data_IF_139890600312
#
_entry.id   IF_139890600312
#
_cell.length_a   1.000
_cell.length_b   1.000
_cell.length_c   1.000
_cell.angle_alpha   90.00
_cell.angle_beta   90.00
_cell.angle_gamma   90.00
#
_symmetry.space_group_name_H-M   'P 1'
#
loop_
_entity.id
_entity.type
_entity.pdbx_description
1 polymer ?
#
# COMPACT_ATOMS: atom_id res chain seq x y z
N UNK A 1 -34.37 0.58 4.84
CA UNK A 1 -33.34 -0.94 6.07
C UNK A 1 -31.78 -0.61 5.95
N UNK A 2 -31.64 0.35 7.09
CA UNK A 2 -30.46 0.63 7.36
C UNK A 2 -29.42 -0.94 7.77
N UNK A 3 -28.94 -1.33 6.98
CA UNK A 3 -28.21 -2.50 7.07
C UNK A 3 -26.61 -2.07 8.10
N UNK A 4 -26.90 -2.05 8.91
CA UNK A 4 -25.78 -1.95 9.80
C UNK A 4 -25.32 -3.30 10.28
N UNK A 5 -24.23 -3.33 8.77
CA UNK A 5 -23.18 -4.00 9.28
C UNK A 5 -22.37 -3.67 9.72
N UNK A 6 -22.18 -3.89 11.09
CA UNK A 6 -21.07 -3.35 12.15
C UNK A 6 -20.26 -4.74 11.99
N UNK A 7 -18.92 -4.69 10.70
CA UNK A 7 -17.80 -5.18 10.58
C UNK A 7 -17.18 -5.74 12.56
N UNK A 8 -16.75 -6.66 12.46
CA UNK A 8 -16.08 -6.86 13.44
C UNK A 8 -14.52 -6.79 13.33
N UNK A 9 -14.03 -5.44 14.06
CA UNK A 9 -12.87 -4.48 13.60
C UNK A 9 -11.98 -5.28 14.72
N UNK A 10 -10.43 -5.14 14.52
CA UNK A 10 -9.42 -5.82 15.13
C UNK A 10 -8.21 -5.41 14.94
N UNK A 11 -6.97 -4.70 15.68
CA UNK A 11 -5.47 -4.50 15.34
C UNK A 11 -4.61 -5.47 15.47
N UNK A 12 -4.08 -5.71 14.59
CA UNK A 12 -2.97 -7.16 14.77
C UNK A 12 -1.41 -6.54 15.77
N UNK A 13 -1.23 -6.76 16.07
CA UNK A 13 0.43 -6.84 16.59
C UNK A 13 0.96 -5.62 16.06
N UNK A 14 1.19 -4.97 15.23
CA UNK A 14 1.86 -4.38 14.04
C UNK A 14 0.85 -3.70 13.70
N UNK A 15 0.29 -3.15 14.36
CA UNK A 15 -0.38 -1.66 14.24
C UNK A 15 -1.28 -1.73 12.63
N UNK A 16 -1.90 -2.74 12.44
CA UNK A 16 -2.93 -2.68 11.27
C UNK A 16 -4.03 -3.14 11.39
N UNK A 17 -5.34 -2.82 10.88
CA UNK A 17 -6.45 -2.67 11.17
C UNK A 17 -6.89 -4.06 9.97
N UNK A 18 -7.60 -4.62 11.14
CA UNK A 18 -8.25 -6.00 10.33
C UNK A 18 -10.03 -6.50 10.23
N UNK A 19 -10.32 -6.48 9.38
CA UNK A 19 -12.17 -6.73 9.81
C UNK A 19 -12.23 -8.39 9.81
N UNK A 20 -13.05 -8.76 10.24
CA UNK A 20 -13.85 -10.52 10.17
C UNK A 20 -14.61 -10.46 9.12
N UNK A 21 -13.91 -11.46 7.99
CA UNK A 21 -14.83 -11.76 6.35
C UNK A 21 -15.79 -12.59 6.75
N UNK A 22 -16.97 -13.12 5.70
CA UNK A 22 -18.24 -13.81 5.95
C UNK A 22 -17.64 -15.30 6.14
N UNK A 23 -16.70 -15.98 5.98
CA UNK A 23 -16.44 -17.11 6.21
C UNK A 23 -15.39 -17.20 7.45
N UNK A 24 -15.49 -16.09 8.17
CA UNK A 24 -14.90 -16.33 9.97
C UNK A 24 -13.27 -15.60 9.65
N UNK A 25 -12.82 -16.06 8.73
CA UNK A 25 -11.07 -15.38 8.36
C UNK A 25 -11.06 -13.44 8.85
N UNK A 26 -9.85 -12.90 9.00
CA UNK A 26 -9.84 -11.69 9.07
C UNK A 26 -8.76 -11.07 8.39
N UNK A 27 -9.19 -10.64 7.55
CA UNK A 27 -8.62 -9.32 6.39
C UNK A 27 -7.93 -8.40 6.49
N UNK A 28 -6.71 -7.58 6.06
CA UNK A 28 -6.16 -6.62 6.23
C UNK A 28 -7.10 -5.12 5.46
N UNK A 29 -7.40 -4.43 6.73
CA UNK A 29 -8.17 -3.50 6.06
C UNK A 29 -7.96 -2.84 4.66
N UNK A 30 -6.47 -2.14 4.73
CA UNK A 30 -6.06 -1.74 3.69
C UNK A 30 -5.68 -2.58 2.51
N UNK A 31 -5.45 -3.75 2.45
CA UNK A 31 -5.36 -4.93 1.35
C UNK A 31 -6.33 -4.86 0.55
N UNK A 32 -8.18 -4.84 1.54
CA UNK A 32 -8.65 -4.96 0.66
C UNK A 32 -9.49 -3.36 -0.13
N UNK A 33 -9.19 -2.84 0.40
CA UNK A 33 -9.07 -0.98 0.31
C UNK A 33 -8.49 -0.66 -1.08
N UNK A 34 -7.11 -1.52 -1.19
CA UNK A 34 -6.25 -0.97 -2.32
C UNK A 34 -6.72 -1.71 -3.56
N UNK A 35 -6.99 -3.15 -2.71
CA UNK A 35 -7.70 -4.33 -4.45
C UNK A 35 -8.56 -3.74 -4.86
N UNK A 36 -9.47 -3.07 -4.32
CA UNK A 36 -10.67 -2.25 -4.72
C UNK A 36 -10.30 -1.10 -5.56
N UNK A 37 -9.57 -0.31 -4.95
CA UNK A 37 -8.54 0.67 -5.72
C UNK A 37 -8.13 0.68 -7.08
N UNK A 38 -7.56 -0.65 -7.44
CA UNK A 38 -6.40 -0.84 -8.38
C UNK A 38 -7.63 -2.00 -9.50
N UNK A 39 -8.69 -2.49 -8.92
CA UNK A 39 -9.76 -3.20 -9.83
C UNK A 39 -9.04 -4.45 -9.62
N UNK A 40 -8.16 -5.19 -9.41
CA UNK A 40 -7.63 -6.31 -9.41
C UNK A 40 -6.52 -6.90 -7.90
N UNK A 41 -6.48 -8.27 -7.71
CA UNK A 41 -5.71 -8.64 -6.92
C UNK A 41 -4.42 -7.80 -6.50
N UNK A 42 -3.68 -7.72 -5.53
CA UNK A 42 -2.54 -7.73 -5.65
C UNK A 42 -1.68 -8.74 -5.87
N UNK A 43 -0.45 -8.66 -6.62
CA UNK A 43 -0.07 -9.64 -6.97
C UNK A 43 1.27 -10.35 -5.95
N UNK A 44 1.57 -11.20 -6.02
CA UNK A 44 2.43 -11.87 -4.75
C UNK A 44 3.73 -10.95 -4.40
N UNK A 45 4.53 -10.39 -5.48
CA UNK A 45 5.81 -9.37 -5.29
C UNK A 45 5.25 -7.82 -5.19
N UNK A 46 3.41 -7.80 -4.70
CA UNK A 46 3.63 -6.00 -4.57
C UNK A 46 2.76 -6.14 -3.27
N UNK A 47 3.12 -4.75 -2.50
CA UNK A 47 2.65 -4.20 -1.51
C UNK A 47 2.34 -2.79 -1.21
N UNK A 48 0.62 -3.30 -0.26
CA UNK A 48 0.47 -1.80 -0.20
C UNK A 48 1.33 -0.93 0.97
N UNK A 49 1.25 0.37 0.80
CA UNK A 49 2.22 1.31 1.17
C UNK A 49 1.33 2.33 1.65
N UNK A 50 1.01 2.78 2.56
CA UNK A 50 0.80 4.02 3.55
C UNK A 50 1.64 5.46 3.10
N UNK A 51 0.90 6.07 2.14
CA UNK A 51 1.56 7.15 1.92
C UNK A 51 2.22 8.34 3.02
N UNK A 52 1.51 8.31 3.90
CA UNK A 52 1.35 9.12 5.10
C UNK A 52 1.78 8.44 6.37
N UNK A 53 2.29 7.03 6.24
CA UNK A 53 2.56 6.12 6.79
C UNK A 53 1.72 5.80 8.49
N UNK A 54 0.24 6.11 8.60
CA UNK A 54 -0.68 6.07 9.20
C UNK A 54 -1.65 4.57 9.38
N UNK A 55 -0.59 3.94 9.57
CA UNK A 55 -0.94 2.22 9.50
C UNK A 55 -2.86 2.10 9.25
N UNK A 56 -3.39 3.23 10.29
CA UNK A 56 -4.70 3.50 10.61
C UNK A 56 -5.96 4.01 9.76
N UNK A 57 -5.11 4.97 8.51
CA UNK A 57 -5.49 5.79 7.94
C UNK A 57 -5.99 5.23 6.28
N UNK A 58 -6.60 3.83 6.42
CA UNK A 58 -7.14 3.04 5.27
C UNK A 58 -8.13 3.89 4.32
N UNK A 59 -8.12 5.43 3.95
CA UNK A 59 -8.25 5.98 2.90
C UNK A 59 -7.72 5.68 1.38
N UNK A 60 -8.41 5.22 0.35
CA UNK A 60 -8.22 4.84 -0.97
C UNK A 60 -6.87 5.66 -1.33
N UNK A 61 -7.12 7.28 -1.30
CA UNK A 61 -6.11 8.31 -1.73
C UNK A 61 -4.70 7.97 -0.54
N UNK A 62 -4.58 7.13 0.64
CA UNK A 62 -3.40 7.49 1.07
C UNK A 62 -2.63 5.81 0.77
N UNK A 63 -3.12 4.59 0.43
CA UNK A 63 -3.05 3.81 -0.09
C UNK A 63 -2.36 3.95 -1.74
N UNK A 64 -0.83 3.01 -1.71
CA UNK A 64 -0.62 2.89 -3.12
C UNK A 64 0.32 1.62 -2.99
N UNK A 65 -0.48 0.54 -4.34
CA UNK A 65 0.75 -0.61 -4.46
C UNK A 65 1.76 -0.46 -5.23
N UNK A 66 3.03 -0.65 -4.69
CA UNK A 66 3.99 -0.75 -5.12
C UNK A 66 4.87 -2.46 -4.84
N UNK A 67 5.71 -2.47 -5.91
CA UNK A 67 6.40 -3.79 -6.30
C UNK A 67 7.49 -3.49 -4.78
N UNK A 68 7.96 -5.05 -4.44
CA UNK A 68 8.56 -5.26 -3.31
C UNK A 68 9.97 -4.84 -3.35
N UNK A 69 10.82 -4.28 -4.58
CA UNK A 69 11.43 -3.70 -4.27
C UNK A 69 11.62 -2.33 -4.46
N UNK A 70 10.94 -1.97 -4.78
CA UNK A 70 10.26 -0.56 -4.33
C UNK A 70 10.17 0.02 -3.11
N UNK A 71 9.36 -1.04 -2.54
CA UNK A 71 8.51 -0.98 -1.23
C UNK A 71 10.05 -1.10 -0.16
N UNK A 72 10.97 -1.69 -0.25
CA UNK A 72 12.68 -1.66 0.24
C UNK A 72 12.72 -0.43 -0.11
N UNK A 73 12.70 -0.09 -0.97
CA UNK A 73 14.04 1.19 -0.40
C UNK A 73 13.22 2.63 -0.31
N UNK A 74 11.44 2.18 -0.50
CA UNK A 74 11.15 3.43 -0.14
C UNK A 74 11.13 3.34 1.45
N UNK A 75 11.32 2.27 1.98
CA UNK A 75 11.69 2.20 3.97
C UNK A 75 13.14 1.78 3.66
N UNK A 76 13.97 1.88 3.19
CA UNK A 76 15.56 1.99 3.39
C UNK A 76 16.03 3.10 3.54
N UNK A 77 14.84 4.17 2.73
CA UNK A 77 15.15 5.49 2.72
C UNK A 77 14.93 6.39 4.05
N UNK A 78 15.49 5.89 5.51
CA UNK A 78 15.61 6.57 6.48
C UNK A 78 15.59 7.96 6.95
N UNK A 79 15.93 8.81 5.83
CA UNK A 79 16.69 9.83 6.29
C UNK A 79 15.57 10.68 5.22
N UNK A 80 14.44 11.31 6.70
CA UNK A 80 13.85 12.54 6.41
C UNK A 80 13.04 13.25 5.41
N UNK A 81 13.76 13.60 4.06
CA UNK A 81 13.66 14.42 3.19
C UNK A 81 13.53 14.01 1.69
N UNK A 82 13.87 12.49 1.27
CA UNK A 82 13.67 11.88 -0.02
C UNK A 82 12.29 11.33 -0.65
N UNK A 83 11.72 12.50 -1.13
CA UNK A 83 9.96 11.88 -1.83
C UNK A 83 10.78 10.73 -2.68
N UNK A 84 10.77 9.43 -2.72
CA UNK A 84 11.24 8.64 -3.36
C UNK A 84 9.93 8.16 -4.69
N UNK A 85 10.07 8.26 -5.76
CA UNK A 85 9.34 7.43 -6.77
C UNK A 85 9.14 6.05 -6.40
N UNK A 86 7.58 6.01 -6.83
CA UNK A 86 6.53 4.59 -5.94
C UNK A 86 6.48 3.90 -7.41
N UNK A 87 7.57 4.37 -8.51
CA UNK A 87 7.11 3.28 -9.78
C UNK A 87 8.48 3.02 -10.14
N UNK A 88 9.38 3.91 -10.00
CA UNK A 88 11.37 3.54 -10.18
C UNK A 88 11.70 3.18 -9.13
N UNK A 89 11.36 3.92 -7.87
CA UNK A 89 12.46 3.19 -6.42
C UNK A 89 13.55 4.71 -6.07
N UNK A 90 13.35 5.38 -7.35
CA UNK A 90 14.42 6.77 -7.34
C UNK A 90 14.06 7.76 -6.62
N UNK A 91 15.40 8.40 -6.39
CA UNK A 91 14.64 9.82 -5.47
C UNK A 91 14.59 11.47 -6.48
N UNK A 92 14.14 11.88 -6.11
CA UNK A 92 14.07 13.47 -6.77
C UNK A 92 13.19 13.67 -8.02
N UNK A 93 12.18 12.28 -7.54
CA UNK A 93 10.58 12.73 -8.54
C UNK A 93 9.41 12.19 -7.75
N UNK A 94 8.13 12.20 -7.59
CA UNK A 94 6.72 11.04 -7.34
C UNK A 94 6.16 10.41 -8.40
N UNK A 95 6.22 9.17 -7.97
CA UNK A 95 5.26 8.75 -9.66
C UNK A 95 4.45 9.14 -10.10
N UNK A 96 4.04 10.32 -9.82
CA UNK A 96 3.37 11.38 -11.29
C UNK A 96 4.22 11.91 -12.11
N UNK A 97 5.16 12.27 -11.72
CA UNK A 97 6.77 12.77 -12.45
C UNK A 97 7.36 11.73 -13.12
N UNK A 98 7.27 10.75 -12.98
CA UNK A 98 7.99 9.55 -13.20
C UNK A 98 8.74 9.28 -15.29
N UNK A 99 9.51 9.76 -14.93
CA UNK A 99 10.09 9.95 -16.79
C UNK A 99 10.61 8.54 -16.88
N UNK A 100 10.94 7.81 -16.06
CA UNK A 100 12.09 6.41 -16.11
C UNK A 100 11.51 5.66 -16.72
N UNK A 101 12.46 4.70 -17.44
CA UNK A 101 11.53 3.16 -18.14
C UNK A 101 11.80 1.94 -17.51
N UNK A 102 12.95 2.10 -16.14
CA UNK A 102 13.31 1.10 -15.90
C UNK A 102 13.54 1.57 -14.54
N UNK A 103 13.44 0.40 -13.35
CA UNK A 103 13.20 0.66 -12.17
C UNK A 103 15.27 0.44 -11.53
N UNK A 104 15.20 1.11 -9.83
CA UNK A 104 16.07 0.88 -9.65
C UNK A 104 16.78 -0.54 -9.69
N UNK A 105 16.29 -1.80 -10.07
CA UNK A 105 16.85 -3.03 -10.20
C UNK A 105 16.98 -3.41 -11.72
N UNK A 106 16.62 -2.24 -12.52
CA UNK A 106 16.69 -2.42 -14.37
C UNK A 106 15.22 -3.49 -14.91
N UNK A 107 14.47 -3.38 -14.02
CA UNK A 107 13.23 -4.10 -14.27
C UNK A 107 12.35 -2.90 -15.00
N UNK A 108 11.44 -3.15 -16.38
CA UNK A 108 10.99 -2.29 -17.21
C UNK A 108 9.60 -2.34 -16.10
N UNK A 109 9.36 -0.65 -16.47
CA UNK A 109 8.11 -0.38 -15.83
C UNK A 109 7.09 -0.26 -16.84
#
# INVERSE_FOLDING_TARGET
MSNNNNLNIRYNKSGYRQYQANDGGWEYTHRTVAEKKIGRPIEPNEHVHHINKNKVDNRPSNLVVIKDNIHREVHRSDYKEKNSCFNCGRTSHWAQDCYASYDVDGNRL
#
